data_IF_710694014411
#
_entry.id   IF_710694014411
#
_cell.length_a   1.000
_cell.length_b   1.000
_cell.length_c   1.000
_cell.angle_alpha   90.00
_cell.angle_beta   90.00
_cell.angle_gamma   90.00
#
_symmetry.space_group_name_H-M   'P 1'
#
loop_
_entity.id
_entity.type
_entity.pdbx_description
1 polymer ?
#
# COMPACT_ATOMS: atom_id res chain seq x y z
N UNK A 1 76.54 -35.40 -18.93
CA UNK A 1 75.31 -35.96 -19.92
C UNK A 1 74.26 -35.90 -18.95
N UNK A 2 74.02 -34.92 -18.21
CA UNK A 2 73.04 -34.93 -16.68
C UNK A 2 72.57 -33.73 -16.57
N UNK A 3 72.88 -32.27 -17.12
CA UNK A 3 72.10 -31.23 -17.19
C UNK A 3 70.80 -30.35 -17.83
N UNK A 4 71.09 -31.26 -19.12
CA UNK A 4 70.17 -30.86 -20.39
C UNK A 4 69.09 -31.56 -20.45
N UNK A 5 68.91 -32.56 -20.00
CA UNK A 5 67.39 -33.65 -19.63
C UNK A 5 66.73 -33.23 -18.34
N UNK A 6 67.43 -32.57 -16.97
CA UNK A 6 66.56 -32.20 -15.83
C UNK A 6 66.11 -30.89 -16.21
N UNK A 7 66.83 -29.88 -17.46
CA UNK A 7 65.97 -28.48 -17.69
C UNK A 7 64.76 -28.60 -18.35
N UNK A 8 65.01 -29.70 -19.47
CA UNK A 8 63.84 -30.30 -20.37
C UNK A 8 62.49 -30.72 -19.83
N UNK A 9 63.30 -31.40 -18.38
CA UNK A 9 61.72 -32.30 -17.61
C UNK A 9 60.92 -31.30 -16.79
N UNK A 10 61.75 -30.41 -16.35
CA UNK A 10 60.81 -29.26 -15.72
C UNK A 10 60.45 -28.03 -16.29
N UNK A 11 60.60 -28.22 -17.82
CA UNK A 11 59.74 -27.07 -18.68
C UNK A 11 58.92 -27.84 -19.32
N UNK A 12 58.60 -29.40 -19.04
CA UNK A 12 57.58 -29.92 -19.50
C UNK A 12 56.73 -29.72 -18.22
N UNK A 13 57.18 -30.19 -16.82
CA UNK A 13 56.05 -30.00 -15.81
C UNK A 13 55.47 -29.01 -15.65
N UNK A 14 56.27 -27.83 -16.01
CA UNK A 14 55.66 -26.32 -15.95
C UNK A 14 54.93 -26.06 -17.18
N UNK A 15 54.98 -26.83 -18.16
CA UNK A 15 53.70 -26.35 -19.59
C UNK A 15 52.57 -27.27 -19.12
N UNK A 16 52.40 -28.48 -18.96
CA UNK A 16 51.45 -29.72 -18.56
C UNK A 16 50.33 -29.57 -17.11
N UNK A 17 50.95 -28.46 -15.66
CA UNK A 17 50.40 -27.92 -15.13
C UNK A 17 49.64 -26.73 -15.45
N UNK A 18 49.67 -25.94 -16.77
CA UNK A 18 48.60 -25.18 -17.68
C UNK A 18 47.35 -25.35 -18.24
N UNK A 19 47.58 -26.88 -18.44
CA UNK A 19 46.19 -27.50 -19.27
C UNK A 19 45.08 -28.23 -17.96
N UNK A 20 44.02 -27.85 -18.25
CA UNK A 20 42.85 -28.04 -17.32
C UNK A 20 42.65 -28.23 -16.43
N UNK A 21 42.72 -26.65 -15.31
CA UNK A 21 41.78 -26.00 -14.37
C UNK A 21 40.71 -26.27 -15.07
N UNK A 22 39.79 -26.29 -15.64
CA UNK A 22 38.35 -26.04 -15.90
C UNK A 22 37.59 -26.28 -14.13
N UNK A 23 37.12 -25.24 -14.04
CA UNK A 23 36.29 -24.95 -12.29
C UNK A 23 35.33 -25.72 -12.47
N UNK A 24 35.36 -26.60 -11.47
CA UNK A 24 34.08 -27.43 -11.62
C UNK A 24 32.98 -27.21 -11.76
N UNK A 25 32.43 -28.48 -13.18
CA UNK A 25 30.97 -27.84 -13.34
C UNK A 25 29.92 -27.95 -12.67
N UNK A 26 29.30 -26.72 -12.37
CA UNK A 26 27.87 -26.44 -11.69
C UNK A 26 26.86 -27.58 -12.04
N UNK A 27 26.52 -28.66 -11.05
CA UNK A 27 25.84 -29.96 -12.04
C UNK A 27 24.76 -29.69 -11.94
N UNK A 28 24.30 -28.19 -11.13
CA UNK A 28 22.84 -27.50 -11.22
C UNK A 28 22.63 -26.11 -12.50
N UNK A 29 23.87 -26.21 -12.92
CA UNK A 29 24.17 -25.08 -13.75
C UNK A 29 24.89 -25.70 -14.83
N UNK A 30 24.89 -26.56 -15.80
CA UNK A 30 26.04 -27.27 -16.56
C UNK A 30 26.96 -26.80 -17.65
N UNK A 31 26.15 -25.41 -17.93
CA UNK A 31 26.35 -24.93 -18.79
C UNK A 31 26.90 -22.96 -18.86
N UNK A 32 26.93 -22.43 -17.47
CA UNK A 32 27.35 -21.71 -16.60
C UNK A 32 28.88 -21.84 -17.37
N UNK A 33 29.02 -19.89 -17.63
CA UNK A 33 30.32 -19.53 -18.49
C UNK A 33 30.70 -20.04 -19.86
N UNK A 34 29.01 -20.76 -20.90
CA UNK A 34 29.81 -21.33 -21.47
C UNK A 34 29.81 -20.46 -22.83
N UNK A 35 30.33 -20.54 -23.77
CA UNK A 35 30.50 -19.15 -24.86
C UNK A 35 29.31 -19.81 -26.18
N UNK A 36 28.61 -18.71 -26.29
CA UNK A 36 27.71 -19.19 -27.42
C UNK A 36 27.66 -17.49 -28.09
N UNK A 37 27.44 -17.69 -29.36
CA UNK A 37 26.87 -16.57 -29.94
C UNK A 37 25.18 -15.63 -29.91
N UNK A 38 24.90 -14.58 -29.83
CA UNK A 38 24.11 -14.11 -29.57
C UNK A 38 22.61 -14.49 -30.29
N UNK A 39 22.85 -14.78 -31.70
CA UNK A 39 22.00 -15.59 -32.15
C UNK A 39 21.81 -17.21 -31.57
N UNK A 40 23.03 -18.22 -31.49
CA UNK A 40 22.41 -19.03 -30.86
C UNK A 40 21.73 -19.00 -29.36
N UNK A 41 21.80 -17.91 -28.62
CA UNK A 41 21.40 -17.61 -27.20
C UNK A 41 19.93 -17.33 -27.88
N UNK A 42 19.53 -16.68 -28.52
CA UNK A 42 18.42 -16.59 -28.80
C UNK A 42 17.12 -17.83 -29.12
N UNK A 43 17.78 -18.63 -30.36
CA UNK A 43 17.21 -20.01 -30.81
C UNK A 43 17.39 -20.93 -30.00
N UNK A 44 18.51 -21.20 -29.11
CA UNK A 44 18.42 -22.41 -27.86
C UNK A 44 18.42 -22.00 -26.93
N UNK A 45 18.61 -21.14 -26.40
CA UNK A 45 18.39 -20.70 -24.46
C UNK A 45 18.12 -19.99 -24.15
N UNK A 46 17.14 -19.12 -24.73
CA UNK A 46 16.04 -18.06 -24.83
C UNK A 46 14.81 -18.42 -24.96
N UNK A 47 14.11 -18.87 -26.27
CA UNK A 47 12.83 -18.99 -26.40
C UNK A 47 12.80 -20.41 -25.70
N UNK A 48 13.94 -21.46 -25.25
CA UNK A 48 13.93 -22.59 -24.70
C UNK A 48 13.46 -23.80 -25.69
N UNK A 49 13.42 -24.00 -26.48
CA UNK A 49 12.85 -24.94 -27.96
C UNK A 49 13.16 -26.51 -27.18
N UNK A 50 13.82 -26.43 -26.58
CA UNK A 50 14.36 -27.48 -26.35
C UNK A 50 14.29 -27.90 -24.61
N UNK A 51 13.26 -29.54 -24.63
CA UNK A 51 13.02 -29.97 -23.35
C UNK A 51 13.99 -30.34 -22.06
N UNK A 52 15.41 -30.34 -22.82
CA UNK A 52 16.17 -30.96 -21.83
C UNK A 52 17.19 -29.83 -21.26
N UNK A 53 17.08 -28.55 -21.34
CA UNK A 53 17.09 -27.22 -21.16
C UNK A 53 16.39 -27.19 -20.07
N UNK A 54 17.15 -27.15 -18.28
CA UNK A 54 16.08 -26.89 -17.65
C UNK A 54 16.12 -25.79 -16.76
N UNK A 55 17.32 -24.75 -16.63
CA UNK A 55 18.05 -23.99 -16.40
C UNK A 55 17.58 -22.53 -16.70
N UNK A 56 17.50 -21.46 -16.55
CA UNK A 56 17.59 -20.14 -17.26
C UNK A 56 19.01 -19.53 -17.28
N UNK A 57 19.25 -18.99 -18.62
CA UNK A 57 20.71 -18.39 -18.42
C UNK A 57 20.13 -17.00 -18.97
N UNK A 58 20.64 -16.15 -18.58
CA UNK A 58 21.76 -14.55 -19.36
C UNK A 58 22.25 -14.61 -20.29
N UNK A 59 22.58 -13.76 -21.43
CA UNK A 59 23.56 -13.66 -21.84
C UNK A 59 24.92 -12.55 -21.56
N UNK A 60 25.78 -12.84 -21.73
CA UNK A 60 27.09 -11.27 -21.61
C UNK A 60 28.38 -11.94 -22.40
N UNK A 61 28.19 -11.20 -23.39
CA UNK A 61 29.36 -10.52 -24.15
C UNK A 61 30.02 -12.02 -24.94
N UNK A 62 28.85 -13.19 -24.93
CA UNK A 62 28.89 -14.20 -25.57
C UNK A 62 29.41 -15.23 -24.61
N UNK A 63 29.04 -15.19 -23.17
CA UNK A 63 28.82 -16.06 -21.89
C UNK A 63 27.59 -16.24 -21.17
N UNK A 64 27.22 -17.59 -21.25
CA UNK A 64 26.32 -18.04 -20.79
C UNK A 64 26.17 -17.68 -18.95
N UNK A 65 25.41 -17.38 -18.66
CA UNK A 65 24.99 -16.68 -16.91
C UNK A 65 23.78 -17.22 -16.48
N UNK A 66 23.66 -18.23 -15.56
CA UNK A 66 22.75 -19.14 -15.01
C UNK A 66 22.05 -18.39 -14.10
N UNK A 67 20.66 -18.70 -14.12
CA UNK A 67 20.21 -17.54 -13.51
C UNK A 67 19.20 -18.23 -11.85
N UNK A 68 20.04 -17.95 -10.77
CA UNK A 68 19.66 -19.04 -9.66
C UNK A 68 18.28 -19.27 -9.46
N UNK A 69 17.50 -20.47 -8.88
CA UNK A 69 15.92 -20.58 -8.48
C UNK A 69 16.01 -19.51 -7.01
N UNK A 70 15.11 -18.83 -7.13
CA UNK A 70 14.74 -17.86 -5.91
C UNK A 70 14.52 -18.98 -4.78
N UNK A 71 14.98 -18.75 -3.34
CA UNK A 71 13.73 -18.98 -2.31
C UNK A 71 13.21 -18.28 -1.20
N UNK A 72 12.31 -19.28 -0.91
CA UNK A 72 11.02 -19.20 -0.41
C UNK A 72 10.87 -17.04 0.19
N UNK A 73 11.98 -16.70 1.12
CA UNK A 73 11.64 -15.48 1.27
C UNK A 73 12.24 -14.75 0.66
N UNK A 74 12.75 -14.51 -0.43
CA UNK A 74 13.05 -14.00 -1.70
C UNK A 74 11.84 -13.89 -2.97
N UNK A 75 10.99 -14.49 -2.73
CA UNK A 75 9.61 -15.20 -3.39
C UNK A 75 8.66 -14.08 -2.68
N UNK A 76 8.53 -14.12 -1.32
CA UNK A 76 7.53 -13.06 -0.36
C UNK A 76 7.50 -11.62 -0.72
N UNK A 77 9.11 -11.45 -0.25
CA UNK A 77 9.68 -9.92 -0.55
C UNK A 77 9.27 -9.58 -2.19
N UNK A 78 9.69 -10.35 -3.11
CA UNK A 78 9.67 -10.02 -4.14
C UNK A 78 8.43 -9.45 -4.83
N UNK A 79 6.92 -10.41 -4.20
CA UNK A 79 5.86 -9.95 -4.36
C UNK A 79 5.65 -9.29 -4.01
N UNK A 80 5.64 -8.93 -2.98
CA UNK A 80 5.41 -7.66 -1.55
C UNK A 80 5.69 -6.54 -2.44
N UNK A 81 6.78 -6.36 -3.13
CA UNK A 81 7.46 -4.96 -3.65
C UNK A 81 6.46 -5.01 -5.33
N UNK A 82 6.14 -6.48 -5.57
CA UNK A 82 5.41 -6.55 -7.11
C UNK A 82 4.31 -5.65 -6.55
N UNK A 83 3.20 -6.28 -5.72
CA UNK A 83 2.24 -5.86 -5.18
C UNK A 83 2.14 -4.56 -5.05
N UNK A 84 2.96 -3.70 -3.93
CA UNK A 84 3.36 -2.46 -3.85
C UNK A 84 3.43 -1.43 -5.17
N UNK A 85 4.43 -2.05 -5.95
CA UNK A 85 4.69 -1.70 -7.24
C UNK A 85 3.54 -1.38 -8.66
N UNK A 86 2.27 -2.75 -8.13
CA UNK A 86 1.34 -2.66 -8.75
C UNK A 86 0.16 -1.56 -8.73
N UNK A 87 -0.07 -1.75 -6.98
CA UNK A 87 -0.61 -0.65 -6.99
C UNK A 87 -0.73 0.70 -7.37
N UNK A 88 0.76 1.37 -7.01
CA UNK A 88 1.29 2.61 -7.75
C UNK A 88 0.47 2.66 -9.18
N UNK A 89 1.02 1.55 -10.46
CA UNK A 89 0.97 1.30 -11.62
C UNK A 89 -0.71 1.32 -11.90
N UNK A 90 -1.62 0.86 -11.07
CA UNK A 90 -2.89 0.96 -11.27
C UNK A 90 -3.19 1.94 -11.18
N UNK A 91 -3.18 2.77 -10.16
CA UNK A 91 -3.62 4.37 -9.86
C UNK A 91 -2.92 5.57 -10.63
N UNK A 92 -1.61 4.72 -11.18
CA UNK A 92 -1.00 5.99 -12.42
C UNK A 92 -0.68 5.04 -13.36
N UNK A 93 -0.96 5.20 -14.94
CA UNK A 93 -0.72 4.94 -15.80
C UNK A 93 0.46 5.25 -16.77
N UNK A 94 1.89 5.11 -16.11
CA UNK A 94 3.18 5.78 -16.66
C UNK A 94 4.11 4.90 -16.98
N UNK A 95 4.06 3.48 -17.07
CA UNK A 95 4.78 2.29 -16.96
C UNK A 95 3.98 1.08 -16.82
N UNK A 96 4.96 0.05 -17.75
CA UNK A 96 4.13 -1.24 -17.97
C UNK A 96 5.63 -1.62 -16.93
N UNK A 97 5.67 -3.25 -16.83
CA UNK A 97 6.48 -4.32 -16.46
C UNK A 97 6.80 -5.01 -17.19
N UNK A 98 8.23 -5.70 -17.53
CA UNK A 98 8.92 -7.35 -17.60
C UNK A 98 9.10 -7.32 -16.76
N UNK A 99 8.88 -8.98 -16.31
CA UNK A 99 8.69 -10.42 -15.54
C UNK A 99 8.62 -11.82 -15.96
N UNK A 100 9.04 -12.14 -14.87
CA UNK A 100 8.75 -14.00 -15.58
C UNK A 100 9.50 -14.10 -16.67
N UNK A 101 10.90 -14.19 -16.32
CA UNK A 101 11.85 -14.59 -17.95
C UNK A 101 12.01 -13.72 -18.71
N UNK A 102 10.79 -12.85 -19.10
CA UNK A 102 11.53 -11.80 -19.79
C UNK A 102 12.70 -10.97 -19.95
N UNK A 103 13.35 -11.28 -20.74
CA UNK A 103 14.97 -10.47 -21.33
C UNK A 103 14.50 -8.99 -21.84
N UNK A 104 15.32 -8.53 -21.84
CA UNK A 104 15.89 -7.01 -22.73
C UNK A 104 17.61 -6.98 -23.12
N UNK A 105 18.05 -6.34 -24.12
CA UNK A 105 19.16 -6.05 -24.56
C UNK A 105 19.61 -5.11 -23.47
N UNK A 106 20.92 -5.63 -23.27
CA UNK A 106 21.78 -4.01 -23.49
C UNK A 106 22.35 -4.11 -24.06
N UNK A 107 23.21 -2.58 -24.75
CA UNK A 107 24.37 -2.34 -25.94
C UNK A 107 24.58 -1.42 -24.75
N UNK A 108 26.33 -1.54 -24.60
CA UNK A 108 26.98 -0.34 -23.62
C UNK A 108 27.96 -0.15 -24.75
N UNK A 109 28.65 0.86 -24.46
CA UNK A 109 29.72 1.30 -25.25
C UNK A 109 30.38 0.88 -23.67
N UNK A 110 31.38 0.38 -24.09
CA UNK A 110 32.66 -0.40 -23.30
C UNK A 110 34.38 -0.22 -23.70
N UNK A 111 34.96 0.64 -23.40
CA UNK A 111 36.56 0.72 -24.06
C UNK A 111 37.28 -0.25 -23.87
N UNK A 112 37.00 -1.07 -22.80
CA UNK A 112 37.83 -2.89 -22.82
C UNK A 112 37.05 -3.52 -24.01
N UNK A 113 36.47 -3.29 -24.41
CA UNK A 113 35.71 -4.37 -25.82
C UNK A 113 36.69 -3.89 -26.51
N UNK A 114 37.34 -4.73 -27.88
CA UNK A 114 38.14 -4.15 -29.03
C UNK A 114 36.74 -3.86 -30.16
N UNK A 115 35.49 -4.53 -30.05
CA UNK A 115 34.79 -3.43 -30.70
C UNK A 115 34.23 -1.99 -30.19
N UNK A 116 34.96 -1.25 -29.27
CA UNK A 116 34.19 -0.49 -28.46
C UNK A 116 32.73 -0.85 -27.73
N UNK A 117 32.32 -1.72 -28.19
CA UNK A 117 30.91 -2.24 -27.76
C UNK A 117 30.89 -3.68 -26.99
N UNK A 118 30.15 -3.64 -25.70
CA UNK A 118 29.48 -4.37 -25.37
C UNK A 118 28.58 -4.92 -25.82
N UNK A 119 27.70 -6.29 -25.42
CA UNK A 119 25.95 -6.66 -25.58
C UNK A 119 25.69 -7.58 -24.45
N UNK A 120 24.73 -7.51 -23.57
CA UNK A 120 24.74 -8.34 -22.70
C UNK A 120 22.77 -8.61 -22.74
N UNK A 121 22.50 -9.77 -22.41
CA UNK A 121 20.70 -10.03 -22.69
C UNK A 121 20.19 -10.63 -20.70
N UNK A 122 19.74 -9.48 -19.99
CA UNK A 122 19.60 -9.96 -18.88
C UNK A 122 17.95 -9.94 -18.61
N UNK A 123 17.68 -10.89 -17.74
CA UNK A 123 15.89 -11.51 -17.39
C UNK A 123 16.14 -11.04 -15.59
N UNK A 124 15.40 -9.32 -15.82
CA UNK A 124 15.16 -8.82 -14.30
C UNK A 124 14.21 -9.82 -13.72
N UNK A 125 14.47 -9.63 -12.46
CA UNK A 125 13.28 -9.78 -11.54
C UNK A 125 11.80 -8.80 -11.79
N UNK A 126 12.02 -7.55 -11.73
CA UNK A 126 10.90 -6.51 -12.47
C UNK A 126 12.50 -5.88 -13.10
N UNK A 127 11.66 -5.27 -14.11
CA UNK A 127 12.13 -4.38 -15.59
C UNK A 127 10.79 -3.22 -15.30
N UNK A 128 11.17 -2.20 -15.47
CA UNK A 128 10.17 -0.99 -15.36
C UNK A 128 10.34 -0.61 -16.43
N UNK A 129 9.23 -0.29 -17.43
CA UNK A 129 9.77 0.63 -18.63
C UNK A 129 8.75 1.61 -18.74
N UNK A 130 9.04 2.94 -19.10
CA UNK A 130 7.88 4.19 -18.88
C UNK A 130 6.85 4.20 -20.10
N UNK A 131 6.02 4.42 -20.16
CA UNK A 131 4.84 4.72 -21.02
C UNK A 131 5.94 5.80 -22.41
N UNK A 132 7.06 6.71 -21.58
CA UNK A 132 7.84 7.59 -22.67
C UNK A 132 9.08 6.97 -22.83
N UNK A 133 9.13 5.37 -23.08
CA UNK A 133 10.67 4.77 -23.45
C UNK A 133 10.68 4.64 -25.02
N UNK A 134 11.54 5.19 -25.43
CA UNK A 134 11.37 5.48 -27.09
C UNK A 134 11.10 4.05 -27.89
N UNK A 135 11.29 2.87 -26.78
CA UNK A 135 10.77 1.23 -27.57
C UNK A 135 9.84 0.74 -27.00
N UNK A 136 8.58 0.45 -27.45
CA UNK A 136 7.34 0.47 -27.19
C UNK A 136 7.47 -0.73 -26.29
N UNK A 137 6.36 -1.06 -25.75
CA UNK A 137 6.42 -2.25 -25.06
C UNK A 137 4.78 -3.27 -25.06
N UNK A 138 4.53 -4.64 -24.95
CA UNK A 138 2.97 -4.80 -24.83
C UNK A 138 2.67 -5.42 -26.16
N UNK A 139 3.32 -5.08 -27.42
CA UNK A 139 2.63 -6.33 -28.69
C UNK A 139 2.48 -7.62 -28.16
N UNK A 140 1.71 -8.61 -28.85
CA UNK A 140 1.64 -9.81 -28.22
C UNK A 140 2.66 -11.02 -28.86
N UNK A 141 3.32 -10.44 -29.92
CA UNK A 141 4.78 -10.89 -30.55
C UNK A 141 5.87 -10.82 -29.89
N UNK A 142 5.92 -9.38 -29.21
CA UNK A 142 6.58 -9.16 -28.12
C UNK A 142 6.64 -10.64 -27.26
N UNK A 143 8.18 -11.34 -27.17
CA UNK A 143 8.76 -12.58 -25.90
C UNK A 143 9.88 -12.04 -25.13
N UNK A 144 10.74 -10.95 -25.77
CA UNK A 144 11.85 -9.95 -25.57
C UNK A 144 12.13 -8.33 -25.66
N UNK A 145 12.45 -7.41 -24.62
CA UNK A 145 12.17 -5.79 -24.61
C UNK A 145 13.16 -5.72 -25.23
N UNK A 146 13.55 -5.66 -26.80
CA UNK A 146 14.23 -4.80 -27.66
C UNK A 146 14.82 -3.33 -27.41
N UNK A 147 14.30 -2.50 -26.38
CA UNK A 147 14.79 -1.40 -25.57
C UNK A 147 15.36 -1.90 -23.97
N UNK A 148 16.48 -0.64 -23.25
CA UNK A 148 16.56 -0.50 -21.87
C UNK A 148 15.47 -0.22 -21.19
N UNK A 149 15.28 -1.13 -20.08
CA UNK A 149 13.92 -0.72 -18.79
C UNK A 149 15.07 0.52 -18.17
N UNK A 150 13.72 1.67 -18.11
CA UNK A 150 14.06 2.16 -17.39
C UNK A 150 14.42 2.55 -16.24
N UNK A 151 13.81 1.67 -15.39
CA UNK A 151 14.38 0.80 -14.19
C UNK A 151 14.60 -0.80 -13.60
N UNK A 152 14.99 -1.07 -13.22
CA UNK A 152 15.85 -3.02 -12.82
C UNK A 152 15.31 -3.30 -11.97
N UNK A 153 14.40 -3.89 -10.76
CA UNK A 153 14.74 -4.54 -9.78
C UNK A 153 14.97 -5.97 -9.62
N UNK A 154 15.83 -6.27 -8.97
CA UNK A 154 16.41 -7.98 -8.53
C UNK A 154 16.49 -8.29 -7.23
N UNK A 155 15.86 -9.30 -6.94
CA UNK A 155 15.54 -10.00 -5.42
C UNK A 155 17.35 -11.01 -5.35
N UNK A 156 18.58 -10.79 -4.64
CA UNK A 156 19.57 -11.38 -3.81
C UNK A 156 19.13 -12.15 -3.19
N UNK A 157 19.10 -13.69 -3.43
CA UNK A 157 19.22 -14.90 -2.21
C UNK A 157 20.81 -14.95 -1.28
N UNK A 158 20.68 -15.90 -0.97
CA UNK A 158 21.64 -16.85 0.31
C UNK A 158 22.82 -17.71 -0.89
N UNK A 159 22.62 -16.86 -1.70
CA UNK A 159 23.93 -17.10 -2.93
C UNK A 159 25.67 -17.09 -2.87
N UNK A 160 26.02 -17.42 -4.06
CA UNK A 160 27.42 -17.64 -3.77
C UNK A 160 28.31 -16.50 -4.26
N UNK A 161 29.31 -15.68 -3.45
CA UNK A 161 29.87 -14.80 -3.33
C UNK A 161 30.32 -14.50 -5.06
N UNK A 162 29.86 -15.55 -5.71
CA UNK A 162 30.18 -14.95 -7.24
C UNK A 162 28.95 -14.42 -7.55
N UNK A 163 27.48 -14.63 -7.25
CA UNK A 163 26.34 -14.01 -7.79
C UNK A 163 25.88 -13.32 -6.85
N UNK A 164 26.23 -12.86 -5.55
CA UNK A 164 26.72 -11.31 -4.51
C UNK A 164 27.19 -10.29 -5.76
N UNK A 165 28.57 -10.96 -6.00
CA UNK A 165 29.42 -9.62 -6.61
C UNK A 165 28.91 -9.44 -8.15
N UNK A 166 28.01 -10.68 -9.39
CA UNK A 166 27.58 -10.07 -9.88
C UNK A 166 26.20 -9.49 -9.97
N UNK A 167 24.97 -9.14 -9.08
CA UNK A 167 24.36 -8.49 -8.85
C UNK A 167 24.79 -6.94 -8.17
N UNK A 168 25.54 -6.95 -7.09
CA UNK A 168 26.10 -5.62 -6.66
C UNK A 168 27.25 -4.96 -6.93
N UNK A 169 28.18 -5.87 -7.99
CA UNK A 169 29.05 -4.71 -9.24
C UNK A 169 28.93 -5.19 -10.28
N UNK A 170 28.69 -6.10 -11.10
CA UNK A 170 29.02 -5.94 -12.25
C UNK A 170 27.50 -5.76 -13.03
N UNK A 171 26.34 -6.17 -12.86
CA UNK A 171 24.90 -5.83 -13.17
C UNK A 171 24.90 -4.53 -12.97
N UNK A 172 25.21 -4.08 -11.66
CA UNK A 172 25.37 -2.60 -11.47
C UNK A 172 25.72 -1.26 -12.66
N UNK A 173 27.57 -2.16 -12.78
CA UNK A 173 27.94 -1.46 -14.16
C UNK A 173 27.55 -1.71 -15.05
N UNK A 174 27.21 -2.40 -15.82
CA UNK A 174 26.29 -2.56 -16.70
C UNK A 174 24.66 -1.69 -16.41
N UNK A 175 23.83 -2.09 -16.29
CA UNK A 175 22.64 -0.88 -16.04
C UNK A 175 23.27 0.12 -16.10
N UNK A 176 24.71 0.88 -15.13
CA UNK A 176 24.64 2.19 -15.09
C UNK A 176 24.99 2.56 -16.61
N UNK A 177 25.78 1.74 -17.50
CA UNK A 177 26.68 1.99 -18.81
C UNK A 177 25.37 2.09 -19.97
N UNK A 178 23.92 1.42 -19.46
CA UNK A 178 23.12 1.20 -20.56
C UNK A 178 22.25 2.17 -20.33
N UNK A 179 22.03 3.56 -19.26
CA UNK A 179 21.35 4.04 -18.96
C UNK A 179 19.83 3.43 -18.31
N UNK A 180 19.89 2.38 -17.47
CA UNK A 180 19.10 2.16 -16.87
C UNK A 180 18.78 3.26 -15.59
N UNK A 181 17.96 3.78 -15.26
CA UNK A 181 17.59 5.46 -14.16
C UNK A 181 17.77 4.93 -13.50
N UNK A 182 17.11 3.97 -12.96
CA UNK A 182 17.02 3.55 -11.40
C UNK A 182 17.32 1.80 -10.91
N UNK A 183 18.20 1.14 -10.19
CA UNK A 183 18.63 -0.17 -9.81
C UNK A 183 18.23 -0.14 -8.26
N UNK A 184 17.02 -0.88 -8.14
CA UNK A 184 16.94 -1.88 -6.91
C UNK A 184 17.57 -2.94 -6.49
N UNK A 185 18.30 -3.57 -5.90
CA UNK A 185 18.63 -4.70 -5.03
C UNK A 185 17.73 -4.95 -4.10
N UNK A 186 17.08 -6.03 -3.66
CA UNK A 186 16.31 -6.83 -2.43
C UNK A 186 17.01 -7.42 -2.02
N UNK A 187 16.86 -7.98 -0.93
CA UNK A 187 17.57 -8.72 0.21
C UNK A 187 17.19 -8.96 1.26
N UNK A 188 16.19 -9.96 1.48
CA UNK A 188 15.36 -10.30 2.62
C UNK A 188 16.27 -10.37 3.61
N UNK A 189 17.42 -10.36 4.25
CA UNK A 189 18.69 -10.72 4.58
C UNK A 189 19.28 -9.16 5.60
N UNK A 190 18.89 -8.12 4.22
CA UNK A 190 19.47 -6.91 4.45
C UNK A 190 20.98 -6.33 4.78
N UNK A 191 21.60 -7.43 4.22
CA UNK A 191 22.94 -6.95 4.18
C UNK A 191 22.82 -6.48 3.20
N UNK A 192 22.94 -6.67 1.46
CA UNK A 192 22.80 -6.22 0.41
C UNK A 192 21.43 -5.49 -0.24
N UNK A 193 20.73 -4.84 0.36
CA UNK A 193 19.67 -4.13 0.40
C UNK A 193 19.90 -2.90 -0.34
N UNK A 194 19.87 -2.58 -1.27
CA UNK A 194 20.60 -1.53 -1.99
C UNK A 194 19.49 -0.78 -2.94
N UNK A 195 19.15 0.70 -3.26
CA UNK A 195 18.87 1.39 -4.14
C UNK A 195 19.74 2.71 -5.04
N UNK A 196 19.62 2.50 -6.15
CA UNK A 196 20.38 3.52 -6.66
C UNK A 196 19.75 4.25 -7.54
N UNK A 197 20.28 5.28 -8.09
CA UNK A 197 19.61 6.24 -9.15
C UNK A 197 20.77 6.37 -9.71
N UNK A 198 20.49 6.65 -11.20
CA UNK A 198 21.55 7.07 -12.29
C UNK A 198 21.81 8.55 -12.12
N UNK A 199 23.35 8.91 -12.05
CA UNK A 199 23.47 10.35 -12.59
C UNK A 199 23.17 10.88 -13.47
N UNK A 200 23.66 12.14 -14.02
CA UNK A 200 23.77 12.56 -15.51
C UNK A 200 25.15 12.04 -16.03
N UNK A 201 26.61 11.41 -15.60
CA UNK A 201 27.88 11.31 -15.49
C UNK A 201 27.82 9.58 -15.65
N UNK A 202 26.62 8.91 -15.84
CA UNK A 202 26.48 7.67 -15.64
C UNK A 202 27.26 6.62 -14.69
N UNK A 203 26.73 7.30 -13.54
CA UNK A 203 27.21 6.48 -12.03
C UNK A 203 25.60 5.92 -11.04
N UNK A 204 25.62 5.24 -10.36
CA UNK A 204 24.71 5.15 -9.72
C UNK A 204 25.46 5.95 -8.37
N UNK A 205 24.37 6.19 -8.22
CA UNK A 205 24.44 6.69 -6.74
C UNK A 205 23.27 6.25 -5.45
N UNK A 206 23.53 6.42 -4.55
CA UNK A 206 23.01 5.33 -3.80
C UNK A 206 21.36 5.90 -3.02
N UNK A 207 20.26 5.63 -3.29
CA UNK A 207 19.15 6.59 -2.16
C UNK A 207 18.82 6.07 -0.84
N UNK A 208 19.47 7.15 -0.59
CA UNK A 208 19.58 6.80 1.09
C UNK A 208 17.57 6.80 1.62
N UNK A 209 16.90 6.25 2.57
CA UNK A 209 15.44 6.49 3.04
C UNK A 209 16.05 7.61 4.03
N UNK A 210 14.88 8.49 3.74
CA UNK A 210 15.21 10.27 4.43
C UNK A 210 15.06 9.90 5.83
N UNK A 211 14.93 10.68 6.47
CA UNK A 211 14.75 11.11 8.43
C UNK A 211 13.23 10.36 8.91
N UNK A 212 12.49 10.00 7.99
CA UNK A 212 11.30 9.00 8.21
C UNK A 212 11.02 7.76 7.64
N UNK A 213 12.49 6.80 7.07
CA UNK A 213 12.66 6.00 6.68
C UNK A 213 12.32 5.62 4.84
N UNK A 214 11.78 6.49 4.63
CA UNK A 214 10.78 6.61 3.20
C UNK A 214 12.29 6.68 2.04
N UNK A 215 11.92 5.34 1.21
CA UNK A 215 12.58 5.35 -0.52
C UNK A 215 11.59 6.07 -0.99
N UNK A 216 11.98 6.98 -1.61
CA UNK A 216 11.43 7.72 -2.75
C UNK A 216 12.05 7.46 -4.57
N UNK A 217 11.30 7.16 -5.39
CA UNK A 217 11.88 7.01 -6.47
C UNK A 217 11.66 8.31 -7.59
N UNK A 218 12.75 8.49 -7.69
CA UNK A 218 12.66 9.71 -9.16
C UNK A 218 12.55 9.12 -10.19
N UNK A 219 12.81 7.78 -10.63
CA UNK A 219 11.85 7.22 -11.72
C UNK A 219 10.42 7.31 -11.81
N UNK A 220 9.74 7.06 -10.93
CA UNK A 220 8.46 6.66 -10.54
C UNK A 220 8.01 7.79 -9.57
N UNK A 221 7.63 9.16 -10.26
CA UNK A 221 7.18 10.49 -9.16
C UNK A 221 6.22 10.11 -8.15
N UNK A 222 6.39 10.20 -7.11
CA UNK A 222 5.54 9.60 -6.27
C UNK A 222 5.18 8.08 -5.59
N UNK A 223 6.03 7.22 -5.96
CA UNK A 223 6.37 6.01 -5.44
C UNK A 223 7.05 6.11 -4.69
N UNK A 224 6.87 5.58 -3.37
CA UNK A 224 7.57 5.70 -2.60
C UNK A 224 7.27 4.26 -1.33
N UNK A 225 8.27 4.01 -0.32
CA UNK A 225 8.19 3.41 0.66
C UNK A 225 9.11 3.63 1.65
N UNK A 226 8.58 2.69 2.82
CA UNK A 226 9.27 2.76 4.08
C UNK A 226 10.87 1.51 3.63
N UNK A 227 11.53 1.72 4.11
CA UNK A 227 12.50 0.72 4.23
C UNK A 227 11.98 -0.58 5.02
N UNK A 228 12.19 -0.02 5.94
CA UNK A 228 11.12 -0.72 7.23
C UNK A 228 10.36 -2.04 6.88
N UNK A 229 9.00 -1.63 6.08
CA UNK A 229 8.13 -2.14 5.45
C UNK A 229 8.50 -3.41 4.62
N UNK A 230 9.68 -3.29 3.93
CA UNK A 230 10.21 -4.30 3.21
C UNK A 230 9.88 -5.81 3.88
N UNK A 231 11.02 -5.48 5.04
CA UNK A 231 11.76 -6.18 6.19
C UNK A 231 10.47 -6.69 6.37
N UNK A 232 9.41 -6.00 7.37
CA UNK A 232 8.24 -6.46 7.76
C UNK A 232 6.94 -7.27 6.85
N UNK A 233 6.88 -6.39 5.79
CA UNK A 233 6.03 -7.46 4.76
C UNK A 233 4.71 -6.39 5.17
N UNK A 234 4.95 -5.45 4.91
CA UNK A 234 3.43 -4.85 5.67
C UNK A 234 2.39 -5.02 5.25
N UNK A 235 0.75 -5.55 5.74
CA UNK A 235 -0.29 -5.72 4.94
C UNK A 235 -0.61 -4.32 4.18
N UNK A 236 -1.10 -4.60 3.19
CA UNK A 236 -1.52 -3.40 2.37
C UNK A 236 -2.70 -2.52 2.86
N UNK A 237 -3.82 -3.24 3.46
CA UNK A 237 -4.57 -2.03 4.39
C UNK A 237 -4.18 -1.99 5.08
N UNK A 238 -3.05 -2.18 6.12
CA UNK A 238 -2.34 -1.26 6.82
C UNK A 238 -1.44 0.07 6.04
N UNK A 239 -0.80 -0.37 4.89
CA UNK A 239 0.05 0.56 4.06
C UNK A 239 -1.47 1.66 3.47
N UNK A 240 -2.53 1.04 3.28
CA UNK A 240 -3.58 2.39 2.52
C UNK A 240 -3.80 3.06 3.83
N UNK A 241 -3.99 2.91 4.68
CA UNK A 241 -3.95 4.00 5.93
C UNK A 241 -3.14 4.72 6.56
N UNK A 242 -1.98 4.43 5.94
CA UNK A 242 -0.52 5.52 6.35
C UNK A 242 -0.34 6.84 5.36
N UNK A 243 -0.07 7.80 5.72
CA UNK A 243 0.21 8.97 5.06
C UNK A 243 1.47 8.41 3.56
N UNK A 244 2.39 7.82 3.97
CA UNK A 244 3.14 7.33 2.94
C UNK A 244 2.89 6.69 1.53
N UNK A 245 1.73 6.20 1.80
CA UNK A 245 0.95 5.38 0.60
C UNK A 245 -0.11 5.79 0.52
N UNK A 246 -0.77 6.17 0.84
CA UNK A 246 -2.06 7.29 0.50
C UNK A 246 -2.38 7.72 -0.82
N UNK A 247 -2.97 7.79 -1.29
CA UNK A 247 -3.05 8.06 -3.02
C UNK A 247 -2.62 6.99 -3.84
N UNK A 248 -1.97 6.03 -3.30
CA UNK A 248 -1.70 5.06 -4.66
C UNK A 248 -2.24 3.39 -4.12
N UNK A 249 -1.91 2.98 -2.69
CA UNK A 249 -2.25 2.08 -1.72
C UNK A 249 -3.64 1.91 -2.15
N UNK A 250 -4.43 0.73 -2.69
CA UNK A 250 -5.83 0.40 -2.11
C UNK A 250 -6.92 1.58 -2.24
N UNK A 251 -7.05 2.82 -2.69
CA UNK A 251 -8.13 3.93 -2.53
C UNK A 251 -9.30 3.96 -2.78
N UNK A 252 -10.10 2.70 -3.09
CA UNK A 252 -11.14 2.29 -2.60
C UNK A 252 -11.20 1.59 -1.71
N UNK A 253 -10.02 1.08 -1.04
CA UNK A 253 -10.51 0.73 0.43
C UNK A 253 -10.50 2.10 1.50
N UNK A 254 -9.76 2.87 1.11
CA UNK A 254 -9.19 4.60 2.18
C UNK A 254 -10.70 5.13 1.71
N UNK A 255 -10.95 5.12 0.66
CA UNK A 255 -12.97 5.68 0.34
C UNK A 255 -13.54 4.90 1.64
N UNK A 256 -13.94 3.59 1.33
CA UNK A 256 -15.10 2.69 2.35
C UNK A 256 -14.51 3.20 3.80
N UNK A 257 -13.47 3.18 4.07
CA UNK A 257 -13.25 3.13 5.81
C UNK A 257 -13.93 4.67 5.78
N UNK A 258 -13.38 5.71 4.98
CA UNK A 258 -14.19 7.07 5.50
C UNK A 258 -15.13 7.36 5.67
N UNK A 259 -16.03 6.83 4.67
CA UNK A 259 -17.62 6.23 4.01
C UNK A 259 -17.91 6.06 5.72
N UNK A 260 -17.18 4.70 5.77
CA UNK A 260 -17.96 4.06 7.43
C UNK A 260 -17.64 5.02 8.32
N UNK A 261 -16.64 5.20 8.60
CA UNK A 261 -16.32 6.45 10.05
C UNK A 261 -16.95 7.59 10.06
N UNK A 262 -17.68 8.25 9.05
CA UNK A 262 -18.68 9.38 8.34
C UNK A 262 -19.99 8.62 9.07
N UNK A 263 -20.33 7.39 8.37
CA UNK A 263 -21.99 6.93 8.43
C UNK A 263 -22.48 6.71 10.27
N UNK A 264 -20.94 6.11 10.83
CA UNK A 264 -21.09 5.81 12.49
C UNK A 264 -21.19 7.24 12.93
N UNK A 265 -20.56 8.13 12.43
CA UNK A 265 -20.35 9.35 13.31
C UNK A 265 -21.92 10.23 12.94
N UNK A 266 -22.26 10.22 11.71
CA UNK A 266 -24.05 10.96 11.60
C UNK A 266 -24.82 9.71 12.45
N UNK A 267 -25.19 8.32 12.48
CA UNK A 267 -25.71 7.30 13.20
C UNK A 267 -25.74 8.21 15.03
N UNK A 268 -24.32 8.65 15.47
CA UNK A 268 -23.85 8.66 16.85
C UNK A 268 -25.00 10.24 17.00
N UNK A 269 -24.54 11.00 16.17
CA UNK A 269 -25.56 12.43 16.38
C UNK A 269 -26.98 12.43 16.10
N UNK A 270 -27.23 11.19 15.52
CA UNK A 270 -28.77 10.96 15.20
C UNK A 270 -29.74 10.52 16.29
N UNK A 271 -29.09 9.45 16.53
CA UNK A 271 -29.18 8.93 17.89
C UNK A 271 -29.38 9.75 19.48
N UNK A 272 -28.13 10.64 19.18
CA UNK A 272 -28.16 11.75 20.55
C UNK A 272 -29.11 12.36 20.52
N UNK A 273 -29.41 13.11 19.27
CA UNK A 273 -30.41 14.65 19.00
C UNK A 273 -31.63 13.75 18.66
N UNK A 274 -32.31 11.98 18.69
CA UNK A 274 -32.90 11.98 19.05
C UNK A 274 -33.49 11.56 20.69
N UNK A 275 -32.18 11.37 21.11
CA UNK A 275 -32.54 11.35 22.58
C UNK A 275 -33.07 12.27 23.43
N UNK A 276 -32.08 13.39 22.70
CA UNK A 276 -32.57 14.65 23.66
C UNK A 276 -34.28 15.02 22.80
N UNK A 277 -34.51 15.05 21.67
CA UNK A 277 -35.90 15.27 21.56
C UNK A 277 -37.12 14.41 22.33
N UNK A 278 -36.70 13.55 22.68
CA UNK A 278 -37.35 12.83 23.51
C UNK A 278 -37.76 12.95 24.92
N UNK A 279 -36.32 13.43 25.54
CA UNK A 279 -36.53 13.61 26.49
C UNK A 279 -37.56 15.41 26.73
N UNK A 280 -37.05 16.46 26.00
CA UNK A 280 -37.53 17.69 25.71
C UNK A 280 -39.14 17.36 25.29
N UNK A 281 -39.67 16.20 25.16
CA UNK A 281 -41.15 15.70 24.83
C UNK A 281 -41.58 15.15 26.12
N UNK A 282 -40.99 14.65 26.83
CA UNK A 282 -41.47 13.55 28.23
C UNK A 282 -41.39 15.40 29.46
N UNK A 283 -40.34 16.03 29.20
CA UNK A 283 -40.51 17.40 29.80
C UNK A 283 -41.68 18.10 29.29
N UNK A 284 -41.87 18.22 28.40
CA UNK A 284 -42.82 19.31 28.16
C UNK A 284 -44.32 18.78 28.23
N UNK A 285 -44.81 17.41 27.72
CA UNK A 285 -45.12 16.48 28.38
C UNK A 285 -45.94 16.50 30.09
N UNK A 286 -44.81 16.41 30.77
CA UNK A 286 -45.09 16.65 31.92
C UNK A 286 -45.82 18.15 32.38
N UNK A 287 -44.81 19.05 31.95
CA UNK A 287 -45.14 20.03 32.18
C UNK A 287 -46.87 20.21 31.66
N UNK A 288 -47.18 20.03 30.71
CA UNK A 288 -48.69 20.10 30.00
C UNK A 288 -49.69 19.38 30.93
N UNK A 289 -48.95 18.24 31.85
CA UNK A 289 -50.19 17.46 32.58
C UNK A 289 -50.33 18.54 33.83
N UNK A 290 -49.33 19.30 34.61
CA UNK A 290 -49.02 19.95 35.55
C UNK A 290 -49.99 21.48 35.74
N UNK A 291 -50.13 21.53 34.52
CA UNK A 291 -50.71 23.05 33.94
C UNK A 291 -52.23 22.30 34.00
N UNK A 292 -52.77 21.51 33.75
CA UNK A 292 -53.92 20.58 33.18
C UNK A 292 -54.32 20.40 34.54
N UNK A 293 -53.94 19.71 35.38
CA UNK A 293 -54.36 20.01 36.92
C UNK A 293 -54.44 21.04 37.52
N UNK A 294 -53.22 21.68 37.54
CA UNK A 294 -53.48 23.10 38.22
C UNK A 294 -54.71 23.89 37.31
N UNK A 295 -55.17 23.57 36.37
CA UNK A 295 -55.82 24.35 35.37
C UNK A 295 -57.79 24.08 36.54
N UNK A 296 -57.49 22.47 36.37
CA UNK A 296 -58.25 22.06 36.89
C UNK A 296 -58.83 21.86 38.51
N UNK A 297 -58.15 22.20 38.78
CA UNK A 297 -57.75 22.44 40.76
C UNK A 297 -58.49 24.04 40.65
N UNK A 298 -58.29 24.93 39.74
CA UNK A 298 -58.66 26.72 40.21
C UNK A 298 -59.92 26.33 39.63
N UNK A 299 -60.51 25.81 38.76
CA UNK A 299 -61.83 25.74 37.90
C UNK A 299 -62.78 24.61 39.24
N UNK A 300 -62.36 24.15 39.59
CA UNK A 300 -62.98 23.37 41.28
C UNK A 300 -62.87 24.03 42.32
N UNK A 301 -62.04 25.26 42.47
CA UNK A 301 -61.88 26.12 43.54
C UNK A 301 -62.35 26.97 43.20
N UNK A 302 -62.71 27.87 41.95
CA UNK A 302 -63.80 28.72 41.36
C UNK A 302 -65.21 28.16 41.71
N UNK A 303 -65.73 27.62 41.43
CA UNK A 303 -66.75 26.96 41.45
C UNK A 303 -67.68 26.36 42.94
N UNK A 304 -66.49 26.29 43.86
CA UNK A 304 -66.87 26.16 45.36
C UNK A 304 -67.41 27.38 46.06
N UNK A 305 -66.44 28.40 45.54
CA UNK A 305 -66.63 30.06 45.44
C UNK A 305 -67.74 30.67 45.77
N UNK A 306 -68.04 30.44 44.00
CA UNK A 306 -69.64 30.63 43.99
C UNK A 306 -70.57 29.98 44.43
N UNK A 307 -70.72 28.58 44.29
CA UNK A 307 -71.49 27.79 45.21
C UNK A 307 -71.29 28.62 46.90
N UNK A 308 -69.96 29.10 47.72
CA UNK A 308 -70.71 29.41 48.87
C UNK A 308 -71.07 30.79 48.80
N UNK A 309 -71.20 31.77 47.87
CA UNK A 309 -71.71 32.87 47.31
C UNK A 309 -73.12 32.81 47.24
N UNK A 310 -73.55 31.77 46.41
CA UNK A 310 -74.61 31.68 46.09
C UNK A 310 -75.54 31.06 47.91
N UNK A 311 -74.94 30.39 48.45
CA UNK A 311 -75.20 29.83 49.93
C UNK A 311 -75.56 31.01 50.98
N UNK A 312 -74.53 31.62 50.91
CA UNK A 312 -74.58 32.93 51.65
C UNK A 312 -75.18 34.10 51.68
N UNK A 313 -75.83 34.17 50.28
CA UNK A 313 -76.42 35.28 49.56
C UNK A 313 -77.90 34.47 50.39
N UNK A 314 -78.66 33.16 49.84
CA UNK A 314 -79.56 32.88 50.13
C UNK A 314 -79.86 32.41 51.58
N UNK A 315 -79.04 32.29 52.28
CA UNK A 315 -78.95 32.40 54.17
C UNK A 315 -79.66 33.83 54.66
N UNK A 316 -78.56 35.45 53.80
CA UNK A 316 -79.08 36.60 53.91
C UNK A 316 -80.46 36.67 53.60
N UNK A 317 -80.72 36.18 52.40
CA UNK A 317 -82.30 36.51 51.78
C UNK A 317 -83.60 35.79 53.07
N UNK A 318 -82.97 34.14 53.24
CA UNK A 318 -83.70 33.63 54.22
C UNK A 318 -83.85 34.49 55.87
N UNK A 319 -83.00 34.67 56.28
CA UNK A 319 -82.99 35.81 57.53
C UNK A 319 -83.30 36.82 57.59
N UNK A 320 -83.63 37.59 56.23
CA UNK A 320 -84.21 38.78 56.11
C UNK A 320 -85.81 38.46 56.13
N UNK A 321 -86.44 37.60 55.44
CA UNK A 321 -87.35 37.03 55.53
C UNK A 321 -88.10 36.61 56.25
N UNK A 322 -87.38 36.28 57.62
CA UNK A 322 -87.55 35.67 59.27
C UNK A 322 -87.67 36.69 59.65
N UNK A 323 -86.92 37.70 59.83
CA UNK A 323 -87.03 38.79 59.90
C UNK A 323 -88.22 39.47 60.03
N UNK A 324 -88.31 40.04 58.63
CA UNK A 324 -89.83 40.49 58.05
C UNK A 324 -90.88 39.85 58.72
N UNK A 325 -90.96 38.28 58.57
CA UNK A 325 -91.75 37.49 59.28
C UNK A 325 -91.97 37.83 60.78
N UNK A 326 -90.99 38.12 62.06
CA UNK A 326 -90.58 38.06 63.37
C UNK A 326 -91.29 39.62 63.62
N UNK A 327 -90.90 40.63 62.43
CA UNK A 327 -91.69 42.32 62.49
C UNK A 327 -93.27 42.00 62.47
N UNK A 328 -93.40 41.51 61.61
CA UNK A 328 -95.03 41.39 60.87
C UNK A 328 -95.98 40.62 62.08
N UNK A 329 -95.02 39.87 62.83
CA UNK A 329 -95.47 38.69 63.91
C UNK A 329 -96.12 39.96 65.38
N UNK A 330 -94.56 40.93 65.54
CA UNK A 330 -94.73 41.25 66.79
C UNK A 330 -95.48 42.70 66.49
N UNK A 331 -95.64 42.99 65.02
CA UNK A 331 -96.86 44.07 65.02
C UNK A 331 -98.53 43.52 64.85
N UNK A 332 -98.07 42.20 64.73
CA UNK A 332 -99.78 41.62 65.20
C UNK A 332 -100.34 41.68 66.41
N UNK A 333 -99.17 40.99 67.48
CA UNK A 333 -99.41 41.18 68.78
C UNK A 333 -99.32 42.55 69.31
N UNK A 334 -98.80 43.11 68.87
CA UNK A 334 -98.90 44.82 69.43
C UNK A 334 -100.45 45.71 68.78
N UNK A 335 -100.90 44.65 67.73
CA UNK A 335 -102.50 45.25 67.64
C UNK A 335 -103.50 44.49 68.18
N UNK A 336 -102.74 43.06 69.08
CA UNK A 336 -103.77 42.71 69.92
C UNK A 336 -103.81 42.93 70.99
N UNK A 337 -102.88 43.92 72.31
CA UNK A 337 -102.47 44.27 73.15
C UNK A 337 -102.86 45.84 73.02
N UNK A 338 -103.55 46.73 72.03
CA UNK A 338 -104.26 47.77 71.56
C UNK A 338 -105.90 47.29 71.99
#
# INVERSE_FOLDING_TARGET
MGSAEALHDLQKEQTDQTRDRSAPVNPLAPDEGRRVSLEEYWEKWYENPYPDIDVSYEWNNGILEAKPLANAPQIELGFWFLFLLGQYLYSRDIAQLINLETGFVLTMEDVTEPSGIRKAVRKPDIGIILNSNPVPWGRVDQRSFAGVCDGVVEFISDSTQVEVRRDTQEKRRDYALAGVQEYYILDPTGEHMHFFQLTPDRQYEEIQPDVAGVIRSQLLPGFQFRHSDLYELTALEQLALDDVYQGFVLPKYQESVTARQQAEQRAESEATARQQAEQRAETEATARQQAEQRAGAEATARQQAERRIEAETAARQQAEERLRSLEAELARLRRRSS
#
